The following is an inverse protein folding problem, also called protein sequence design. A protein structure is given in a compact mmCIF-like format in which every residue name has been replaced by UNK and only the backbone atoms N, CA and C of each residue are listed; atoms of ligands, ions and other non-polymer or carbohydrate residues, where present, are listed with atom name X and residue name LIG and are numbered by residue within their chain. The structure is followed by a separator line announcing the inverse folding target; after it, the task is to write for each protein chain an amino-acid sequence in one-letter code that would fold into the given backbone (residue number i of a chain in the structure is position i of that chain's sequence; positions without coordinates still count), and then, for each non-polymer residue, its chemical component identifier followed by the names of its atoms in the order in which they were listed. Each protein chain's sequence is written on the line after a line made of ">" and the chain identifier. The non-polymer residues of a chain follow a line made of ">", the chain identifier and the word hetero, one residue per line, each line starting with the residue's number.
data_IF_127177600340
#
_entry.id   IF_127177600340
#
_cell.length_a   1.000
_cell.length_b   1.000
_cell.length_c   1.000
_cell.angle_alpha   90.00
_cell.angle_beta   90.00
_cell.angle_gamma   90.00
#
_symmetry.space_group_name_H-M   'P 1'
#
loop_
_entity.id
_entity.type
_entity.pdbx_description
1 polymer ?
#
# COMPACT_ATOMS: atom_id res chain seq x y z
N UNK A 1 -28.05 16.81 56.02
CA UNK A 1 -27.63 16.74 54.84
C UNK A 1 -27.38 15.39 54.11
N UNK A 2 -27.66 14.73 53.17
CA UNK A 2 -27.40 13.44 52.55
C UNK A 2 -27.11 13.17 51.62
N UNK A 3 -25.83 12.57 51.68
CA UNK A 3 -25.10 12.31 50.58
C UNK A 3 -26.04 11.41 49.54
N UNK A 4 -26.19 11.66 48.29
CA UNK A 4 -26.62 10.45 47.42
C UNK A 4 -24.94 10.49 46.46
N UNK A 5 -24.56 8.86 46.32
CA UNK A 5 -23.80 8.28 45.35
C UNK A 5 -24.62 8.23 43.96
N UNK A 6 -24.02 8.68 43.31
CA UNK A 6 -24.51 8.36 41.83
C UNK A 6 -23.56 7.38 41.54
N UNK A 7 -24.15 5.95 41.07
CA UNK A 7 -23.05 4.72 40.53
C UNK A 7 -23.41 4.96 39.31
N UNK A 8 -22.00 5.90 38.61
CA UNK A 8 -22.37 5.86 37.02
C UNK A 8 -21.71 4.43 36.82
N UNK A 9 -22.40 3.84 36.22
CA UNK A 9 -22.30 2.10 35.41
C UNK A 9 -21.06 2.91 34.37
N UNK A 10 -20.22 2.38 34.13
CA UNK A 10 -18.96 2.11 33.09
C UNK A 10 -19.22 1.30 32.82
N UNK A 11 -19.74 1.23 30.89
CA UNK A 11 -19.73 -0.28 30.52
C UNK A 11 -18.55 -0.47 29.92
N UNK A 12 -18.21 -2.16 30.39
CA UNK A 12 -17.24 -2.89 30.17
C UNK A 12 -16.43 -2.96 28.63
N UNK A 13 -15.69 -2.24 28.47
CA UNK A 13 -15.24 -2.13 27.49
C UNK A 13 -14.77 -3.72 26.75
N UNK A 14 -15.55 -3.90 25.64
CA UNK A 14 -15.60 -5.46 25.00
C UNK A 14 -14.04 -4.95 24.41
N UNK A 15 -12.82 -5.81 25.02
CA UNK A 15 -11.33 -5.94 24.07
C UNK A 15 -11.62 -6.78 23.43
N UNK A 16 -12.13 -6.42 21.91
CA UNK A 16 -11.93 -7.31 20.82
C UNK A 16 -10.65 -7.09 20.26
N UNK A 17 -9.75 -8.06 20.70
CA UNK A 17 -8.44 -8.42 20.13
C UNK A 17 -8.40 -9.07 18.73
N UNK A 18 -7.88 -7.65 17.71
CA UNK A 18 -8.04 -8.29 16.53
C UNK A 18 -5.97 -7.55 16.03
N UNK A 19 -5.73 -8.96 15.94
CA UNK A 19 -4.40 -9.40 15.34
C UNK A 19 -4.16 -8.82 14.37
N UNK A 20 -4.36 -7.26 14.13
CA UNK A 20 -4.30 -6.76 11.85
C UNK A 20 -2.69 -6.48 12.17
N UNK A 21 -2.09 -7.85 11.77
CA UNK A 21 -0.81 -7.52 11.43
C UNK A 21 -0.62 -8.08 9.31
N UNK A 22 -0.15 -6.97 8.77
CA UNK A 22 -0.19 -7.74 7.72
C UNK A 22 1.02 -8.48 7.12
N UNK A 23 0.77 -9.34 6.61
CA UNK A 23 1.85 -10.42 5.70
C UNK A 23 1.42 -11.44 4.49
N UNK A 24 0.57 -10.25 4.04
CA UNK A 24 0.33 -10.81 2.22
C UNK A 24 1.11 -10.23 1.37
N UNK A 25 2.29 -10.74 1.38
CA UNK A 25 2.72 -12.10 0.37
C UNK A 25 3.65 -12.51 1.11
N UNK A 26 4.00 -13.81 2.24
CA UNK A 26 4.96 -14.88 2.66
C UNK A 26 4.15 -15.95 3.49
N UNK A 27 3.35 -17.10 2.28
CA UNK A 27 3.50 -18.33 2.95
C UNK A 27 5.23 -18.51 2.31
N UNK A 28 6.11 -18.62 3.43
CA UNK A 28 7.59 -19.42 2.73
C UNK A 28 7.25 -20.84 3.23
N UNK A 29 6.11 -21.24 3.60
CA UNK A 29 6.15 -22.59 3.76
C UNK A 29 4.81 -23.73 2.88
N UNK A 30 4.80 -23.09 2.22
CA UNK A 30 4.48 -24.25 0.85
C UNK A 30 5.71 -24.42 0.17
N UNK A 31 6.29 -25.42 0.59
CA UNK A 31 7.14 -26.29 -0.33
C UNK A 31 6.53 -27.28 -1.22
N UNK A 32 6.65 -26.26 -2.28
CA UNK A 32 5.76 -27.45 -3.56
C UNK A 32 6.74 -28.66 -3.58
N UNK A 33 6.21 -29.63 -3.03
CA UNK A 33 6.74 -30.87 -3.04
C UNK A 33 6.09 -30.83 -4.59
N UNK A 34 6.81 -30.77 -5.60
CA UNK A 34 6.82 -31.15 -7.34
C UNK A 34 5.88 -31.90 -7.05
N UNK A 35 4.38 -31.69 -7.15
CA UNK A 35 3.66 -33.29 -6.76
C UNK A 35 3.91 -33.79 -8.14
N UNK A 36 4.61 -34.29 -8.99
CA UNK A 36 4.98 -35.21 -9.96
C UNK A 36 3.70 -36.18 -10.17
N UNK A 37 2.47 -35.74 -11.24
CA UNK A 37 1.21 -36.26 -11.49
C UNK A 37 1.10 -37.62 -11.78
N UNK A 38 1.09 -38.88 -10.63
CA UNK A 38 0.24 -40.23 -11.27
C UNK A 38 -0.73 -39.58 -11.57
N UNK A 39 -0.96 -40.36 -12.89
CA UNK A 39 -2.93 -40.73 -13.46
C UNK A 39 -2.94 -42.03 -12.13
N UNK A 40 -3.94 -41.22 -11.22
CA UNK A 40 -4.29 -41.34 -10.30
C UNK A 40 -5.89 -40.60 -10.32
N UNK A 41 -7.20 -40.79 -11.13
CA UNK A 41 -8.42 -39.96 -10.92
C UNK A 41 -8.59 -39.85 -9.49
N UNK A 42 -8.91 -38.80 -8.68
CA UNK A 42 -9.64 -38.47 -7.72
C UNK A 42 -11.39 -37.98 -8.01
N UNK A 43 -11.53 -39.03 -7.09
CA UNK A 43 -13.19 -38.35 -6.93
C UNK A 43 -13.50 -37.21 -6.21
N UNK A 44 -13.32 -36.07 -6.76
CA UNK A 44 -13.68 -35.33 -6.36
C UNK A 44 -15.11 -34.69 -5.33
N UNK A 45 -15.00 -34.54 -4.07
CA UNK A 45 -16.62 -34.72 -3.27
C UNK A 45 -16.74 -32.80 -3.40
N UNK A 46 -17.96 -33.21 -4.34
CA UNK A 46 -18.48 -31.94 -4.60
C UNK A 46 -19.17 -31.30 -2.69
N UNK A 47 -17.88 -30.53 -1.88
CA UNK A 47 -18.48 -29.68 -1.29
C UNK A 47 -18.62 -28.08 -1.64
N UNK A 48 -19.17 -28.20 -2.13
CA UNK A 48 -19.58 -27.04 -2.84
C UNK A 48 -19.63 -25.20 -2.29
N UNK A 49 -18.87 -25.27 -0.82
CA UNK A 49 -19.06 -24.22 -0.17
C UNK A 49 -17.38 -23.87 0.66
N UNK A 50 -17.01 -23.29 -0.31
CA UNK A 50 -15.65 -23.08 0.24
C UNK A 50 -16.00 -21.49 0.36
N UNK A 51 -16.46 -20.77 1.40
CA UNK A 51 -16.64 -19.58 1.00
C UNK A 51 -14.82 -18.56 0.67
N UNK A 52 -15.47 -17.25 -0.16
CA UNK A 52 -14.47 -16.55 -0.01
C UNK A 52 -14.01 -15.81 0.41
N UNK A 53 -13.48 -16.18 1.77
CA UNK A 53 -13.16 -15.48 2.88
C UNK A 53 -11.99 -14.62 2.48
N UNK A 54 -12.08 -13.19 2.64
CA UNK A 54 -10.56 -12.48 3.32
C UNK A 54 -10.01 -11.38 1.83
N UNK A 55 -10.76 -11.52 0.69
CA UNK A 55 -10.42 -10.73 -0.01
C UNK A 55 -9.33 -11.40 -1.28
N UNK A 56 -9.07 -10.55 -2.22
CA UNK A 56 -8.07 -10.91 -3.42
C UNK A 56 -6.86 -9.84 -3.15
N UNK A 57 -5.65 -10.62 -3.66
CA UNK A 57 -4.37 -9.83 -3.72
C UNK A 57 -3.99 -10.33 -4.85
N UNK A 58 -3.60 -9.38 -5.98
CA UNK A 58 -2.28 -9.59 -6.83
C UNK A 58 -1.05 -8.96 -6.32
N UNK A 59 0.35 -9.91 -6.78
CA UNK A 59 1.04 -8.77 -6.24
C UNK A 59 2.69 -9.10 -7.05
N UNK A 60 3.41 -8.24 -7.37
CA UNK A 60 4.84 -9.24 -7.59
C UNK A 60 5.12 -9.82 -6.64
N UNK A 61 5.54 -11.18 -7.37
CA UNK A 61 6.20 -12.36 -6.53
C UNK A 61 7.70 -12.41 -6.51
N UNK A 62 8.62 -12.52 -5.83
CA UNK A 62 9.55 -13.20 -5.93
C UNK A 62 10.31 -11.66 -6.09
N UNK A 63 9.98 -10.71 -5.24
CA UNK A 63 10.07 -9.77 -5.47
C UNK A 63 11.25 -9.10 -4.39
N UNK A 64 11.73 -8.07 -3.76
CA UNK A 64 13.05 -7.75 -3.29
C UNK A 64 12.43 -8.32 -1.77
N UNK A 65 11.21 -7.83 -1.36
CA UNK A 65 10.93 -8.21 0.06
C UNK A 65 10.60 -9.62 0.06
N UNK A 66 11.01 -10.55 -0.56
CA UNK A 66 11.06 -11.87 -0.55
C UNK A 66 12.20 -12.75 -0.91
N UNK A 67 13.72 -11.57 -0.92
CA UNK A 67 14.50 -11.62 -1.38
C UNK A 67 15.11 -12.87 -3.23
N UNK A 68 13.61 -12.06 -3.69
CA UNK A 68 13.55 -12.42 -5.30
C UNK A 68 14.22 -11.01 -6.28
N UNK A 69 14.07 -11.08 -6.73
CA UNK A 69 14.55 -10.08 -8.36
C UNK A 69 13.28 -9.17 -8.87
N UNK A 70 11.70 -9.70 -8.61
CA UNK A 70 10.68 -8.85 -9.29
C UNK A 70 10.74 -7.87 -9.02
N UNK A 71 10.82 -6.06 -9.63
CA UNK A 71 10.55 -5.28 -9.32
C UNK A 71 11.08 -4.13 -10.23
N UNK A 72 10.36 -2.55 -10.29
CA UNK A 72 10.70 -2.00 -11.23
C UNK A 72 12.10 -1.10 -10.47
N UNK A 73 13.09 -0.31 -11.24
CA UNK A 73 14.11 0.20 -10.95
C UNK A 73 13.44 1.82 -10.42
N UNK A 74 14.72 1.87 -9.47
CA UNK A 74 14.14 3.53 -8.69
C UNK A 74 15.33 4.12 -9.13
N UNK A 75 14.78 5.41 -9.69
CA UNK A 75 15.87 6.21 -10.73
C UNK A 75 15.45 7.57 -10.24
N UNK A 76 16.71 8.20 -10.28
CA UNK A 76 16.80 9.79 -9.57
C UNK A 76 18.08 10.25 -10.54
N UNK A 77 17.71 11.49 -10.92
CA UNK A 77 18.20 12.24 -11.75
C UNK A 77 18.89 13.39 -11.20
N UNK A 78 19.24 13.72 -10.17
CA UNK A 78 19.42 14.81 -9.27
C UNK A 78 18.14 15.66 -8.89
N UNK A 79 17.38 15.70 -10.04
CA UNK A 79 16.27 16.96 -9.93
C UNK A 79 14.41 16.65 -10.12
N UNK A 80 14.68 15.18 -10.64
CA UNK A 80 13.12 14.55 -10.97
C UNK A 80 13.42 13.08 -10.95
N UNK A 81 12.91 12.41 -10.46
CA UNK A 81 12.66 10.16 -10.03
C UNK A 81 11.53 9.92 -10.77
N UNK A 82 11.36 8.27 -10.67
CA UNK A 82 10.65 7.34 -10.90
C UNK A 82 9.39 8.42 -10.52
N UNK A 83 8.35 7.95 -11.54
CA UNK A 83 6.87 8.64 -11.20
C UNK A 83 6.37 7.59 -11.72
N UNK A 84 5.22 7.31 -11.07
CA UNK A 84 4.00 6.30 -10.86
C UNK A 84 3.03 7.09 -10.77
N UNK A 85 1.75 6.42 -11.81
CA UNK A 85 0.79 7.27 -12.09
C UNK A 85 -0.06 6.08 -12.10
N UNK A 86 -1.38 6.18 -11.23
CA UNK A 86 -2.51 5.21 -11.52
C UNK A 86 -3.52 5.89 -11.58
N UNK A 87 -4.63 5.03 -12.15
CA UNK A 87 -6.22 5.62 -12.20
C UNK A 87 -6.76 3.96 -11.54
N UNK A 88 -7.61 4.17 -10.46
CA UNK A 88 -8.60 3.04 -10.00
C UNK A 88 -10.55 3.62 -10.29
N UNK A 89 -11.03 2.69 -10.60
CA UNK A 89 -12.82 3.25 -10.48
C UNK A 89 -13.13 2.98 -9.43
N UNK A 90 -13.25 3.10 -8.54
CA UNK A 90 -14.39 3.47 -7.14
C UNK A 90 -15.57 2.19 -7.47
N UNK A 91 -15.52 1.24 -6.62
CA UNK A 91 -16.07 -0.20 -6.83
C UNK A 91 -17.84 0.36 -6.25
N UNK A 92 -18.61 -0.65 -6.54
CA UNK A 92 -20.34 -0.17 -6.54
C UNK A 92 -19.50 -0.75 -4.68
N UNK A 93 -20.99 -0.39 -4.00
CA UNK A 93 -20.90 -0.69 -2.75
C UNK A 93 -20.86 -2.33 -2.55
N UNK A 94 -20.98 -2.91 -1.67
CA UNK A 94 -21.34 -4.02 -1.22
C UNK A 94 -22.83 -3.99 -0.57
N UNK A 95 -23.46 -5.23 -0.95
CA UNK A 95 -24.74 -5.58 -0.31
C UNK A 95 -25.23 -5.14 0.83
N UNK A 96 -24.69 -5.57 1.96
CA UNK A 96 -23.80 -5.50 3.16
C UNK A 96 -22.62 -5.09 3.97
N UNK A 97 -22.94 -4.02 4.85
CA UNK A 97 -21.87 -3.82 5.49
C UNK A 97 -21.53 -3.57 6.86
N UNK A 98 -22.02 -4.97 7.66
CA UNK A 98 -22.27 -4.85 8.93
C UNK A 98 -21.28 -5.52 9.71
N UNK A 99 -20.19 -4.42 9.84
CA UNK A 99 -19.25 -4.82 10.82
C UNK A 99 -18.15 -4.97 10.13
N UNK A 100 -18.01 -5.37 8.64
CA UNK A 100 -16.61 -5.30 7.66
C UNK A 100 -16.09 -4.30 7.75
N UNK A 101 -15.12 -4.39 7.33
CA UNK A 101 -14.01 -3.31 6.85
C UNK A 101 -13.55 -3.68 5.30
N UNK A 102 -13.26 -2.82 4.95
CA UNK A 102 -12.59 -2.56 3.46
C UNK A 102 -11.53 -1.64 2.98
N UNK A 103 -10.00 -2.71 2.62
CA UNK A 103 -9.46 -1.74 2.54
C UNK A 103 -8.88 -1.79 1.04
N UNK A 104 -9.33 -1.37 0.07
CA UNK A 104 -9.02 -1.70 -1.41
C UNK A 104 -7.95 -0.65 -1.76
N UNK A 105 -6.73 -1.27 -2.44
CA UNK A 105 -5.22 -0.41 -2.34
C UNK A 105 -4.66 -0.79 -3.42
N UNK A 106 -3.62 0.19 -3.94
CA UNK A 106 -2.20 -0.40 -4.92
C UNK A 106 -1.62 0.00 -3.37
N UNK A 107 -0.05 -0.64 -3.61
CA UNK A 107 0.64 -0.49 -2.54
C UNK A 107 1.87 -0.21 -3.47
N UNK A 108 2.67 0.83 -2.93
CA UNK A 108 4.32 0.78 -3.94
C UNK A 108 5.40 0.76 -2.88
N UNK A 109 6.02 -0.41 -2.53
CA UNK A 109 7.12 -0.71 -1.87
C UNK A 109 8.48 -0.89 -1.77
N UNK A 110 8.88 -0.46 -0.78
CA UNK A 110 10.61 0.11 -1.03
C UNK A 110 11.47 -0.78 -0.10
N UNK A 111 12.32 -1.68 -0.65
CA UNK A 111 13.10 -2.28 0.07
C UNK A 111 13.01 -3.60 0.01
N UNK A 112 14.15 -4.06 0.88
CA UNK A 112 14.46 -5.71 0.68
C UNK A 112 13.62 -6.45 2.07
N UNK A 113 13.71 -7.51 2.00
CA UNK A 113 13.30 -8.17 3.35
C UNK A 113 13.99 -7.95 4.50
N UNK A 114 15.12 -7.18 4.63
CA UNK A 114 16.04 -7.28 5.96
C UNK A 114 15.79 -6.50 6.61
N UNK A 115 15.97 -5.19 5.78
CA UNK A 115 15.62 -3.46 6.18
C UNK A 115 14.47 -3.17 6.83
N UNK A 116 13.34 -3.51 7.12
CA UNK A 116 12.34 -2.79 7.83
C UNK A 116 11.00 -3.30 7.19
N UNK A 117 9.79 -4.01 7.78
CA UNK A 117 8.90 -4.62 7.02
C UNK A 117 7.94 -3.22 6.92
N UNK A 118 7.09 -2.85 5.87
CA UNK A 118 6.20 -1.99 5.43
C UNK A 118 6.48 -0.97 5.36
N UNK A 119 8.16 -0.87 4.55
CA UNK A 119 7.76 0.27 4.23
C UNK A 119 7.29 0.81 2.47
N UNK A 120 6.09 1.43 2.99
CA UNK A 120 5.62 0.97 1.65
C UNK A 120 4.57 2.33 1.45
N UNK A 121 3.92 2.94 0.23
CA UNK A 121 3.27 3.96 -0.11
C UNK A 121 1.60 3.43 -0.12
N UNK A 122 0.71 3.76 -0.20
CA UNK A 122 -0.45 3.00 -0.27
C UNK A 122 -1.62 4.10 -0.25
N UNK A 123 -1.80 4.34 -1.69
CA UNK A 123 -3.24 5.00 -2.50
C UNK A 123 -4.30 3.65 -2.00
N UNK A 124 -5.14 4.31 -1.18
CA UNK A 124 -6.30 3.57 -0.14
C UNK A 124 -7.29 4.05 -0.31
N UNK A 125 -8.78 2.67 -0.78
CA UNK A 125 -10.09 3.40 -0.06
C UNK A 125 -10.38 2.62 0.95
N UNK A 126 -11.35 2.98 1.34
CA UNK A 126 -11.30 2.84 2.48
C UNK A 126 -13.28 2.58 2.48
N UNK A 127 -14.01 1.60 3.87
CA UNK A 127 -14.80 1.29 3.82
C UNK A 127 -15.15 0.56 5.30
N UNK A 128 -16.56 1.00 6.03
CA UNK A 128 -16.75 0.05 7.13
C UNK A 128 -15.73 0.52 8.01
N UNK A 129 -15.54 0.09 9.43
CA UNK A 129 -14.80 0.18 10.46
C UNK A 129 -13.27 0.45 10.59
N UNK A 130 -13.10 0.98 9.73
CA UNK A 130 -11.00 1.77 9.26
C UNK A 130 -10.58 1.75 10.69
N UNK A 131 -9.33 1.75 10.42
CA UNK A 131 -8.17 2.22 11.36
C UNK A 131 -7.82 3.36 10.26
N UNK A 132 -7.93 5.01 10.71
CA UNK A 132 -7.11 5.58 9.68
C UNK A 132 -7.08 7.26 10.56
N UNK A 133 -6.67 8.25 10.34
CA UNK A 133 -6.34 9.04 10.85
C UNK A 133 -5.52 8.99 11.93
N UNK A 134 -4.80 7.88 12.40
CA UNK A 134 -4.04 7.52 13.45
C UNK A 134 -2.69 8.88 13.59
N UNK A 135 -2.13 8.82 14.42
CA UNK A 135 -1.43 10.01 15.26
C UNK A 135 -0.04 9.28 15.14
N UNK A 136 0.64 9.89 14.29
CA UNK A 136 2.23 9.60 14.06
C UNK A 136 3.23 9.34 15.18
N UNK A 137 4.34 9.03 14.76
CA UNK A 137 5.28 8.88 16.19
C UNK A 137 5.88 9.97 16.87
N UNK A 138 6.19 10.56 18.23
CA UNK A 138 6.54 9.63 19.07
C UNK A 138 5.06 8.50 19.99
N UNK A 139 4.09 9.09 19.62
CA UNK A 139 2.62 8.66 20.18
C UNK A 139 1.39 8.63 19.50
N UNK A 140 1.94 7.57 18.75
CA UNK A 140 1.28 6.67 18.01
C UNK A 140 0.00 6.15 18.45
N UNK A 141 -1.22 6.64 18.55
CA UNK A 141 -2.82 6.53 19.33
C UNK A 141 -3.17 6.07 17.55
N UNK A 142 -3.80 4.63 17.52
CA UNK A 142 -4.60 4.15 16.66
C UNK A 142 -6.19 4.56 16.74
N UNK A 143 -6.78 5.04 15.54
CA UNK A 143 -7.97 5.98 15.70
C UNK A 143 -9.14 4.87 14.80
N UNK A 144 -10.08 4.68 15.24
CA UNK A 144 -11.02 3.59 14.29
C UNK A 144 -12.32 4.55 13.96
N UNK A 145 -12.69 4.78 12.75
CA UNK A 145 -13.96 5.28 12.34
C UNK A 145 -14.61 4.51 11.65
N UNK A 146 -16.08 4.59 11.65
CA UNK A 146 -16.82 4.09 10.85
C UNK A 146 -17.33 4.72 9.45
N UNK A 147 -17.01 4.22 8.09
CA UNK A 147 -17.51 5.35 7.03
C UNK A 147 -18.44 4.56 6.69
N UNK A 148 -19.87 5.28 6.05
CA UNK A 148 -20.81 4.38 5.19
C UNK A 148 -20.90 4.69 4.00
N UNK A 149 -19.84 5.52 3.39
CA UNK A 149 -19.30 5.89 2.24
C UNK A 149 -18.08 5.23 1.54
N UNK A 150 -17.40 5.44 0.95
CA UNK A 150 -16.06 4.82 0.66
C UNK A 150 -15.28 6.22 0.37
N UNK A 151 -14.05 6.19 1.46
CA UNK A 151 -13.35 7.21 1.74
C UNK A 151 -11.93 6.65 0.95
N UNK A 152 -11.21 7.88 0.91
CA UNK A 152 -9.80 7.64 -0.45
C UNK A 152 -8.93 8.72 0.40
N UNK A 153 -7.36 7.95 0.45
CA UNK A 153 -6.55 8.64 1.06
C UNK A 153 -4.99 8.21 0.67
N UNK A 154 -4.03 8.96 0.59
CA UNK A 154 -2.87 8.76 0.71
C UNK A 154 -1.85 8.34 1.67
N UNK A 155 -1.64 6.97 2.17
CA UNK A 155 -0.85 6.51 3.24
C UNK A 155 0.47 6.52 3.04
N UNK A 156 1.36 5.89 4.02
CA UNK A 156 2.39 5.70 4.22
C UNK A 156 2.89 4.31 5.50
N UNK A 157 2.99 3.48 5.04
CA UNK A 157 3.11 2.82 6.74
C UNK A 157 4.52 2.79 6.46
N UNK A 158 5.52 2.03 7.83
CA UNK A 158 6.75 1.85 8.01
C UNK A 158 6.87 1.33 9.36
N UNK A 159 7.78 0.75 9.83
CA UNK A 159 8.46 0.22 10.77
C UNK A 159 9.21 1.04 11.64
N UNK A 160 9.70 1.48 12.51
CA UNK A 160 11.31 1.59 13.67
C UNK A 160 11.77 1.04 14.47
N UNK A 161 12.78 0.87 14.72
CA UNK A 161 13.58 0.33 15.71
C UNK A 161 13.41 0.98 17.22
N UNK A 162 12.77 1.01 18.28
CA UNK A 162 12.58 1.21 19.34
C UNK A 162 13.77 0.73 19.70
N UNK A 163 14.81 1.77 20.14
CA UNK A 163 16.00 1.74 21.04
C UNK A 163 16.22 1.50 22.07
N UNK A 164 15.25 1.78 23.35
CA UNK A 164 14.58 1.53 24.42
C UNK A 164 14.84 -0.15 24.42
N UNK A 165 13.56 -0.45 23.67
CA UNK A 165 13.25 -2.30 23.80
C UNK A 165 13.89 -3.31 22.91
N UNK A 166 14.67 -2.42 21.98
CA UNK A 166 15.42 -3.44 20.85
C UNK A 166 13.90 -4.48 20.03
N UNK A 167 12.63 -3.51 19.99
CA UNK A 167 11.65 -4.37 19.24
C UNK A 167 11.34 -3.51 17.70
N UNK A 168 10.75 -3.99 16.64
CA UNK A 168 10.48 -3.17 15.77
C UNK A 168 8.68 -2.75 16.43
N UNK A 169 8.74 -1.22 15.75
CA UNK A 169 7.60 -0.76 16.09
C UNK A 169 6.81 -0.44 14.46
N UNK A 170 5.44 -0.51 14.45
CA UNK A 170 4.77 -0.07 13.22
C UNK A 170 4.32 1.33 13.16
N UNK A 171 4.02 2.04 12.44
CA UNK A 171 3.82 3.23 12.50
C UNK A 171 3.04 3.67 10.73
N UNK A 172 2.52 4.26 10.94
CA UNK A 172 1.95 5.23 9.72
C UNK A 172 1.32 6.68 9.53
N UNK A 173 1.30 7.14 8.66
CA UNK A 173 1.25 8.71 8.05
C UNK A 173 0.08 8.98 7.40
N UNK A 174 -0.60 9.70 7.33
CA UNK A 174 -2.01 9.91 6.76
C UNK A 174 -2.00 11.01 5.80
N UNK A 175 -2.54 11.28 4.80
CA UNK A 175 -2.91 12.37 4.30
C UNK A 175 -4.29 12.88 4.39
N UNK A 176 -4.75 13.58 4.34
CA UNK A 176 -6.57 14.38 4.13
C UNK A 176 -7.52 12.98 3.78
N UNK A 177 -8.43 12.66 4.42
CA UNK A 177 -9.33 11.73 3.50
C UNK A 177 -10.27 12.51 3.10
N UNK A 178 -10.64 11.62 1.93
CA UNK A 178 -12.28 12.46 1.18
C UNK A 178 -13.23 11.15 0.62
N UNK A 179 -14.52 11.61 0.44
CA UNK A 179 -15.19 10.66 0.25
C UNK A 179 -15.29 10.90 -0.87
N UNK A 180 -15.25 9.20 -1.63
CA UNK A 180 -15.05 8.65 -2.77
C UNK A 180 -16.86 7.81 -3.09
N UNK A 181 -16.98 7.98 -4.24
CA UNK A 181 -18.61 7.82 -5.03
C UNK A 181 -18.27 6.45 -5.92
N UNK A 182 -18.98 5.29 -5.64
CA UNK A 182 -19.00 4.38 -7.02
C UNK A 182 -19.11 5.00 -8.42
N UNK A 183 -18.11 4.34 -9.11
CA UNK A 183 -18.13 4.72 -10.86
C UNK A 183 -17.18 6.08 -10.66
N UNK A 184 -16.44 6.99 -9.80
CA UNK A 184 -15.65 7.98 -9.89
C UNK A 184 -14.39 7.28 -10.25
N UNK A 185 -13.39 7.94 -10.95
CA UNK A 185 -12.45 7.57 -11.24
C UNK A 185 -11.17 8.58 -9.95
N UNK A 186 -10.63 7.55 -9.06
CA UNK A 186 -9.98 7.97 -8.48
C UNK A 186 -8.03 7.86 -9.29
N UNK A 187 -7.25 9.33 -9.41
CA UNK A 187 -6.08 9.13 -9.83
C UNK A 187 -5.12 9.44 -8.61
N UNK A 188 -3.93 8.69 -8.91
CA UNK A 188 -3.11 8.80 -7.69
C UNK A 188 -1.48 9.04 -8.64
N UNK A 189 -0.66 9.58 -8.07
CA UNK A 189 0.58 10.26 -8.43
C UNK A 189 1.53 10.10 -7.45
N UNK A 190 2.60 8.94 -7.14
CA UNK A 190 3.96 8.65 -6.55
C UNK A 190 5.06 9.74 -7.24
N UNK A 191 5.32 10.50 -6.91
CA UNK A 191 6.35 11.08 -7.43
C UNK A 191 8.15 11.68 -6.89
N UNK A 192 8.73 11.20 -7.30
CA UNK A 192 10.03 11.78 -6.33
C UNK A 192 10.72 13.43 -6.74
N UNK A 193 10.38 14.33 -5.73
CA UNK A 193 10.69 15.90 -6.09
C UNK A 193 11.77 16.42 -5.25
N UNK A 194 12.28 17.55 -5.84
CA UNK A 194 13.52 18.25 -4.94
C UNK A 194 12.74 19.12 -3.90
N UNK A 195 12.67 18.64 -2.60
CA UNK A 195 12.59 20.16 -1.85
C UNK A 195 13.21 21.34 -2.71
N UNK A 196 12.39 22.29 -2.89
CA UNK A 196 12.49 23.84 -3.38
C UNK A 196 12.38 24.39 -5.04
N UNK A 197 12.57 23.01 -5.51
CA UNK A 197 12.14 23.43 -7.24
C UNK A 197 10.97 24.23 -7.13
N UNK A 198 9.78 24.25 -6.13
CA UNK A 198 8.66 24.92 -6.08
C UNK A 198 9.27 26.82 -5.98
N UNK A 199 8.69 27.45 -7.55
CA UNK A 199 9.16 28.63 -8.00
C UNK A 199 9.10 29.52 -6.91
N UNK A 200 9.34 29.52 -5.75
CA UNK A 200 9.43 30.94 -4.75
C UNK A 200 10.64 31.95 -5.47
N UNK A 201 9.73 32.45 -6.39
CA UNK A 201 10.82 33.61 -7.10
C UNK A 201 10.82 34.71 -6.67
N UNK A 202 11.09 34.51 -4.59
CA UNK A 202 10.88 36.10 -4.33
C UNK A 202 12.61 35.86 -4.26
N UNK A 203 12.99 36.92 -5.29
CA UNK A 203 14.31 37.36 -5.13
C UNK A 203 15.18 38.53 -4.42
N UNK A 204 14.23 38.80 -3.14
CA UNK A 204 15.05 39.78 -2.05
C UNK A 204 15.42 39.25 -0.74
N UNK A 205 15.63 38.02 -1.02
CA UNK A 205 16.69 38.00 0.81
C UNK A 205 17.90 36.96 0.22
N UNK A 206 19.20 37.95 0.70
CA UNK A 206 20.34 37.58 1.10
C UNK A 206 20.56 36.58 2.20
N UNK A 207 19.77 35.58 1.72
CA UNK A 207 20.26 34.57 2.92
C UNK A 207 21.45 33.79 2.46
N UNK A 208 22.61 33.96 3.56
CA UNK A 208 23.79 32.91 3.33
C UNK A 208 23.65 31.88 3.92
N UNK A 209 22.77 31.07 3.29
CA UNK A 209 22.42 29.17 3.51
C UNK A 209 23.56 28.81 3.11
N UNK A 210 24.19 27.90 4.17
CA UNK A 210 24.53 27.13 4.35
C UNK A 210 24.17 25.45 3.97
N UNK A 211 24.73 25.47 2.42
CA UNK A 211 24.69 24.96 1.68
C UNK A 211 26.06 23.55 2.45
N UNK A 212 24.89 22.80 3.57
CA UNK A 212 26.48 21.61 3.96
C UNK A 212 25.10 20.64 3.80
N UNK A 213 24.02 20.21 3.95
CA UNK A 213 23.07 19.03 3.95
C UNK A 213 22.11 18.72 2.22
N UNK A 214 22.93 17.59 1.76
CA UNK A 214 22.12 16.62 0.51
C UNK A 214 20.74 17.17 0.59
N UNK A 215 20.54 17.40 -0.57
CA UNK A 215 19.36 17.02 -1.92
C UNK A 215 18.64 15.99 -1.73
N UNK A 216 17.93 15.80 -0.32
CA UNK A 216 17.00 14.46 -0.49
C UNK A 216 15.47 14.59 -0.77
N UNK A 217 15.03 13.77 -1.95
CA UNK A 217 13.88 13.81 -3.06
C UNK A 217 12.84 13.33 -2.04
N UNK A 218 11.77 14.31 -1.88
CA UNK A 218 10.78 14.42 -1.01
C UNK A 218 9.57 13.37 -1.89
N UNK A 219 9.19 12.17 -1.66
CA UNK A 219 8.22 10.89 -1.68
C UNK A 219 6.88 12.05 -1.57
N UNK A 220 6.38 12.24 -2.72
CA UNK A 220 5.09 12.81 -2.79
C UNK A 220 3.93 11.43 -2.89
N UNK A 221 2.82 11.26 -2.24
CA UNK A 221 1.73 10.78 -2.81
C UNK A 221 0.87 11.44 -3.02
N UNK A 222 0.23 11.47 -3.77
CA UNK A 222 -0.97 12.09 -4.11
C UNK A 222 -2.34 11.35 -4.52
N UNK A 223 -3.49 11.56 -4.04
CA UNK A 223 -4.51 10.96 -4.94
C UNK A 223 -5.33 11.92 -4.71
N UNK A 224 -6.77 11.78 -6.03
CA UNK A 224 -7.56 12.87 -6.17
C UNK A 224 -8.48 12.23 -7.21
N UNK A 225 -9.77 12.96 -6.93
CA UNK A 225 -11.01 12.29 -8.13
C UNK A 225 -10.78 12.92 -9.38
N UNK A 226 -11.00 12.21 -10.34
CA UNK A 226 -10.65 12.84 -11.59
C UNK A 226 -11.70 14.20 -12.10
N UNK A 227 -11.39 15.19 -12.27
CA UNK A 227 -12.44 16.16 -12.50
C UNK A 227 -12.62 16.99 -11.32
N UNK A 228 -12.17 16.73 -10.01
CA UNK A 228 -12.43 17.91 -8.79
C UNK A 228 -11.32 17.56 -7.66
N UNK A 229 -10.68 18.75 -8.09
CA UNK A 229 -9.56 19.27 -7.46
C UNK A 229 -9.65 19.78 -6.14
N UNK A 230 -10.80 19.52 -5.73
CA UNK A 230 -11.05 19.96 -4.08
C UNK A 230 -10.92 18.62 -3.35
N UNK A 231 -11.02 17.65 -4.11
CA UNK A 231 -10.91 16.03 -3.25
C UNK A 231 -9.94 15.64 -3.73
N UNK A 232 -8.74 16.28 -3.02
CA UNK A 232 -7.30 15.86 -3.44
C UNK A 232 -6.77 15.55 -1.76
N UNK A 233 -6.19 14.44 -1.72
CA UNK A 233 -5.19 13.81 -0.85
C UNK A 233 -4.18 14.04 -1.18
N UNK A 234 -2.63 14.53 -0.36
CA UNK A 234 -1.09 14.83 -0.75
C UNK A 234 -0.24 14.67 0.49
N UNK A 235 0.18 13.64 0.55
CA UNK A 235 1.15 13.01 1.95
C UNK A 235 3.03 12.76 1.08
N UNK A 236 2.87 14.44 1.22
CA UNK A 236 4.46 14.92 1.47
C UNK A 236 5.05 13.69 2.32
N UNK A 237 6.54 13.12 2.37
CA UNK A 237 7.35 12.37 3.28
C UNK A 237 8.80 13.21 2.56
N UNK A 238 9.57 13.68 3.13
CA UNK A 238 10.72 14.65 3.58
C UNK A 238 11.58 13.62 3.69
N UNK A 239 11.29 12.82 4.62
CA UNK A 239 12.14 11.66 5.01
C UNK A 239 11.77 10.50 5.18
N UNK A 240 11.75 9.49 4.19
CA UNK A 240 11.49 8.24 3.73
C UNK A 240 11.98 7.76 4.86
N UNK A 241 11.59 6.20 5.49
CA UNK A 241 12.17 5.82 6.46
C UNK A 241 13.12 4.66 5.56
N UNK A 242 14.33 4.52 6.04
CA UNK A 242 15.28 3.42 5.37
C UNK A 242 15.58 2.10 6.18
N UNK A 243 14.29 2.06 6.24
CA UNK A 243 14.50 0.84 7.23
C UNK A 243 14.95 1.11 8.67
N UNK A 244 15.11 0.08 9.39
CA UNK A 244 15.77 0.19 10.60
C UNK A 244 16.65 0.80 11.12
N UNK A 245 17.52 1.83 10.46
CA UNK A 245 18.36 3.08 10.56
C UNK A 245 20.18 2.15 10.63
N UNK A 246 20.71 3.08 10.88
CA UNK A 246 22.02 2.99 11.14
C UNK A 246 22.36 1.78 12.63
N UNK A 247 21.22 1.55 13.23
CA UNK A 247 21.47 0.50 14.58
C UNK A 247 20.63 -0.79 14.24
N UNK A 248 20.11 -1.04 13.02
CA UNK A 248 19.06 -2.05 12.91
C UNK A 248 20.52 -3.56 12.22
N UNK A 249 19.92 -4.46 12.27
CA UNK A 249 20.86 -5.51 12.06
C UNK A 249 21.68 -5.46 10.79
N UNK A 250 20.99 -4.91 9.76
CA UNK A 250 21.53 -3.96 8.21
C UNK A 250 21.20 -2.86 8.55
N UNK A 251 22.51 -2.07 8.94
CA UNK A 251 22.44 -0.70 8.83
C UNK A 251 22.10 0.08 7.70
N UNK A 252 21.37 0.79 7.56
CA UNK A 252 21.17 1.84 5.95
C UNK A 252 21.73 3.18 6.73
N UNK A 253 22.56 3.91 5.60
CA UNK A 253 22.85 5.17 5.84
C UNK A 253 22.37 6.21 4.44
N UNK A 254 21.84 5.42 3.75
CA UNK A 254 21.61 6.15 2.30
C UNK A 254 19.93 5.52 1.44
N UNK A 255 19.54 6.20 1.23
CA UNK A 255 18.42 6.19 -0.15
C UNK A 255 18.98 5.78 -1.25
N UNK A 256 20.04 5.96 -1.68
CA UNK A 256 21.13 5.86 -2.55
C UNK A 256 21.53 4.01 -2.63
N UNK A 257 21.49 3.23 -1.51
CA UNK A 257 22.03 2.11 -1.64
C UNK A 257 21.05 1.22 -1.77
N UNK A 258 21.69 0.20 -3.24
CA UNK A 258 21.27 -0.67 -3.69
C UNK A 258 19.53 -1.43 -2.96
N UNK A 259 19.71 -1.48 -1.85
CA UNK A 259 18.18 -1.98 -1.35
C UNK A 259 17.02 -1.46 -1.43
N UNK A 260 16.92 0.04 -1.81
CA UNK A 260 15.95 1.29 -2.03
C UNK A 260 16.25 1.42 -3.30
N UNK A 261 17.17 0.52 -4.68
CA UNK A 261 17.09 0.91 -5.84
C UNK A 261 15.92 0.25 -6.52
N UNK A 262 14.65 -0.67 -6.00
CA UNK A 262 13.77 -1.32 -6.53
C UNK A 262 12.50 -1.00 -6.00
N UNK A 263 11.27 -1.08 -6.38
CA UNK A 263 10.28 -1.12 -6.17
C UNK A 263 9.27 -2.21 -6.34
N UNK A 264 8.46 -2.97 -5.44
CA UNK A 264 7.39 -3.43 -6.12
C UNK A 264 5.90 -2.86 -5.69
N UNK A 265 5.54 -3.88 -6.70
CA UNK A 265 3.69 -2.91 -6.46
C UNK A 265 2.92 -4.53 -6.29
N UNK A 266 1.88 -4.12 -5.59
CA UNK A 266 0.51 -5.13 -5.39
C UNK A 266 -0.54 -4.43 -5.73
N UNK A 267 -1.85 -4.87 -5.69
CA UNK A 267 -2.84 -4.51 -6.12
C UNK A 267 -4.02 -5.18 -5.34
N UNK A 268 -4.94 -5.20 -4.02
CA UNK A 268 -5.45 -5.75 -3.10
C UNK A 268 -6.39 -5.03 -2.82
N UNK A 269 -7.91 -6.47 -2.54
CA UNK A 269 -8.71 -6.21 -1.69
C UNK A 269 -8.30 -6.59 -0.31
N UNK A 270 -8.23 -6.34 0.66
CA UNK A 270 -8.48 -6.32 2.39
C UNK A 270 -9.65 -6.30 2.97
N UNK A 271 -11.14 -7.58 2.79
CA UNK A 271 -11.66 -7.45 3.46
C UNK A 271 -12.62 -8.50 4.77
N UNK A 272 -11.93 -7.52 5.23
CA UNK A 272 -11.81 -8.20 6.68
C UNK A 272 -13.27 -8.33 7.35
N UNK A 273 -13.73 -9.38 7.33
CA UNK A 273 -15.14 -9.97 7.89
C UNK A 273 -16.11 -10.16 6.99
N UNK A 274 -15.82 -10.19 5.58
CA UNK A 274 -16.48 -10.74 4.45
C UNK A 274 -16.62 -12.42 4.24
N UNK A 275 -18.04 -12.71 4.15
CA UNK A 275 -18.07 -14.05 4.54
C UNK A 275 -18.97 -14.60 3.47
N UNK A 276 -19.04 -13.78 2.81
CA UNK A 276 -20.25 -14.15 1.48
C UNK A 276 -20.37 -13.21 0.44
N UNK A 277 -20.66 -13.63 -0.31
CA UNK A 277 -20.97 -12.84 -1.65
C UNK A 277 -21.74 -11.40 -1.46
N UNK A 278 -22.48 -10.92 -0.06
CA UNK A 278 -23.10 -10.02 -0.07
C UNK A 278 -22.46 -8.78 0.62
N UNK A 279 -21.43 -9.14 1.44
CA UNK A 279 -20.08 -8.54 1.58
C UNK A 279 -19.08 -8.28 0.54
N UNK A 280 -18.96 -9.05 -0.50
CA UNK A 280 -18.24 -8.20 -1.98
C UNK A 280 -18.46 -6.87 -2.26
N UNK A 281 -17.64 -6.63 -2.80
CA UNK A 281 -18.07 -5.05 -4.03
C UNK A 281 -19.02 -5.63 -5.16
N UNK A 282 -20.03 -5.15 -5.40
CA UNK A 282 -20.45 -5.31 -6.19
C UNK A 282 -20.31 -5.38 -7.53
N UNK A 283 -19.18 -4.78 -7.80
CA UNK A 283 -18.43 -4.63 -9.32
C UNK A 283 -17.27 -4.83 -8.77
N UNK A 284 -16.69 -5.25 -9.84
CA UNK A 284 -15.02 -5.51 -9.87
C UNK A 284 -14.13 -3.73 -9.96
N UNK A 285 -12.25 -3.61 -9.54
CA UNK A 285 -11.92 -2.54 -9.61
C UNK A 285 -11.03 -2.81 -10.98
N UNK A 286 -10.47 -1.91 -11.92
CA UNK A 286 -9.62 -1.89 -12.91
C UNK A 286 -8.47 -0.42 -12.28
N UNK A 287 -6.99 -1.32 -12.66
CA UNK A 287 -6.19 -0.47 -12.20
C UNK A 287 -5.01 -0.17 -13.29
N UNK A 288 -5.09 0.78 -13.97
CA UNK A 288 -4.36 1.50 -14.90
C UNK A 288 -3.32 2.10 -14.09
N UNK A 289 -1.75 1.26 -14.67
CA UNK A 289 -0.76 1.97 -13.47
C UNK A 289 0.34 2.56 -14.88
N UNK A 290 1.31 3.27 -14.16
CA UNK A 290 2.36 3.81 -15.79
C UNK A 290 3.21 4.18 -14.70
N UNK A 291 4.52 3.81 -15.00
CA UNK A 291 5.60 4.10 -14.42
C UNK A 291 6.63 4.03 -15.43
N UNK A 292 6.87 5.86 -14.94
CA UNK A 292 8.12 6.15 -15.96
C UNK A 292 9.27 6.73 -15.12
N UNK A 293 10.39 6.48 -15.65
CA UNK A 293 11.83 6.70 -15.15
C UNK A 293 12.45 7.78 -15.83
N UNK A 294 13.19 9.13 -14.97
CA UNK A 294 14.10 9.77 -16.18
C UNK A 294 15.30 8.98 -17.05
N UNK A 295 15.21 9.51 -18.36
CA UNK A 295 16.24 8.67 -18.56
C UNK A 295 17.92 9.23 -18.42
N UNK A 296 17.82 7.54 -17.64
CA UNK A 296 19.63 7.63 -17.36
C UNK A 296 20.70 7.26 -18.64
N UNK A 297 21.64 7.68 -18.75
CA UNK A 297 22.45 7.96 -19.99
C UNK A 297 23.04 6.62 -20.23
N UNK A 298 22.74 5.79 -19.18
CA UNK A 298 23.84 4.75 -18.60
C UNK A 298 22.60 2.93 -18.04
N UNK A 299 21.40 3.69 -18.26
CA UNK A 299 20.82 2.56 -17.98
C UNK A 299 20.52 1.64 -18.76
N UNK A 300 20.88 -0.12 -18.58
CA UNK A 300 19.89 -0.80 -19.39
C UNK A 300 18.56 -0.37 -19.11
N UNK A 301 17.83 -1.51 -20.14
CA UNK A 301 17.13 -1.29 -20.23
C UNK A 301 15.62 -1.95 -19.10
N UNK A 302 14.64 -1.43 -18.60
CA UNK A 302 13.94 -2.68 -18.01
C UNK A 302 14.32 -3.85 -18.07
N UNK A 303 14.80 -4.56 -17.31
CA UNK A 303 14.92 -6.16 -17.39
C UNK A 303 13.56 -6.56 -17.09
N UNK A 304 13.28 -7.45 -18.07
CA UNK A 304 11.59 -7.93 -18.18
C UNK A 304 11.68 -8.73 -16.66
N UNK A 305 11.92 -8.64 -15.72
CA UNK A 305 11.72 -9.75 -13.89
C UNK A 305 10.63 -9.03 -13.81
N UNK A 306 9.35 -9.13 -14.09
CA UNK A 306 7.85 -8.69 -13.99
C UNK A 306 7.25 -10.73 -13.36
N UNK A 307 7.09 -11.00 -12.36
CA UNK A 307 6.38 -12.18 -12.30
C UNK A 307 5.22 -11.53 -11.26
N UNK A 308 4.25 -11.95 -11.72
CA UNK A 308 3.11 -11.64 -11.24
C UNK A 308 2.22 -12.76 -10.75
N UNK A 309 2.01 -12.84 -9.29
CA UNK A 309 1.16 -13.94 -8.82
C UNK A 309 -0.05 -13.42 -8.05
N UNK A 310 -1.19 -13.91 -8.31
CA UNK A 310 -2.58 -13.66 -7.29
C UNK A 310 -2.21 -14.89 -5.88
N UNK A 311 -2.80 -14.44 -4.88
CA UNK A 311 -2.88 -14.89 -4.21
C UNK A 311 -4.49 -15.59 -4.21
N UNK A 312 -4.27 -16.81 -5.06
CA UNK A 312 -5.75 -17.43 -5.46
C UNK A 312 -6.24 -18.14 -3.90
N UNK A 313 -7.33 -17.48 -3.66
CA UNK A 313 -8.70 -18.08 -2.82
C UNK A 313 -8.98 -18.81 -3.88
N UNK A 314 -9.50 -19.96 -3.32
CA UNK A 314 -9.78 -21.48 -3.99
C UNK A 314 -11.36 -21.25 -3.88
N UNK A 315 -12.10 -20.43 -4.90
CA UNK A 315 -13.85 -20.97 -5.49
C UNK A 315 -14.15 -20.24 -6.44
N UNK A 316 -15.31 -19.47 -5.54
CA UNK A 316 -15.99 -18.12 -6.14
C UNK A 316 -15.66 -17.02 -5.74
N UNK A 317 -14.17 -16.81 -6.06
CA UNK A 317 -13.71 -15.75 -5.82
C UNK A 317 -13.55 -14.60 -6.38
N UNK A 318 -13.07 -13.32 -6.31
CA UNK A 318 -13.02 -12.33 -6.93
C UNK A 318 -11.49 -12.82 -8.04
N UNK A 319 -11.42 -13.11 -9.33
CA UNK A 319 -10.34 -13.85 -10.28
C UNK A 319 -9.85 -11.95 -10.55
N UNK A 320 -8.52 -12.40 -10.96
CA UNK A 320 -7.63 -11.29 -11.62
C UNK A 320 -6.92 -11.39 -12.87
N UNK A 321 -7.11 -10.58 -13.11
CA UNK A 321 -5.84 -10.45 -14.80
C UNK A 321 -5.29 -9.32 -14.32
N UNK A 322 -3.65 -9.86 -15.24
CA UNK A 322 -2.74 -8.40 -15.02
C UNK A 322 -2.12 -8.64 -16.34
N UNK A 323 -1.99 -7.67 -16.87
CA UNK A 323 -1.57 -7.24 -18.41
C UNK A 323 -0.39 -6.06 -18.50
N UNK A 324 0.60 -6.47 -18.72
CA UNK A 324 1.69 -5.61 -18.57
C UNK A 324 2.28 -5.35 -20.34
N UNK A 325 3.00 -3.92 -20.05
CA UNK A 325 3.40 -3.66 -21.71
C UNK A 325 4.62 -2.58 -21.13
N UNK A 326 5.88 -3.21 -21.94
CA UNK A 326 7.24 -2.57 -21.62
C UNK A 326 7.91 -1.62 -22.58
N UNK A 327 8.15 -0.33 -22.40
CA UNK A 327 8.71 -0.04 -23.10
C UNK A 327 10.06 0.53 -22.49
N UNK A 328 11.13 1.30 -23.40
CA UNK A 328 12.36 1.95 -22.91
C UNK A 328 12.49 2.79 -22.05
N UNK A 329 11.38 3.93 -21.38
CA UNK A 329 11.18 4.61 -20.41
C UNK A 329 10.04 4.39 -19.78
N UNK A 330 8.98 3.41 -19.74
CA UNK A 330 7.48 3.40 -19.96
C UNK A 330 7.34 2.11 -19.29
N UNK A 331 6.67 1.83 -18.21
CA UNK A 331 5.30 0.36 -18.04
C UNK A 331 4.47 0.98 -17.93
N UNK A 332 3.49 0.00 -18.03
CA UNK A 332 2.09 0.01 -18.09
C UNK A 332 1.37 -1.46 -17.64
N UNK A 333 1.04 -1.66 -16.60
CA UNK A 333 0.52 -2.42 -15.85
C UNK A 333 -0.90 -2.18 -15.71
N UNK A 334 -1.76 -3.27 -16.46
CA UNK A 334 -3.09 -2.56 -16.17
C UNK A 334 -3.80 -4.19 -15.36
N UNK A 335 -4.65 -3.64 -13.92
CA UNK A 335 -4.54 -5.28 -13.30
C UNK A 335 -6.21 -5.15 -12.95
N UNK A 336 -7.05 -5.96 -13.70
CA UNK A 336 -8.30 -6.19 -13.29
C UNK A 336 -8.99 -7.32 -12.56
N UNK A 337 -9.55 -7.06 -11.57
CA UNK A 337 -9.86 -7.67 -10.01
C UNK A 337 -11.54 -7.81 -10.83
N UNK A 338 -11.97 -8.80 -10.86
CA UNK A 338 -13.55 -9.27 -11.10
C UNK A 338 -14.34 -9.53 -10.38
N UNK A 339 -15.78 -9.56 -10.09
CA UNK A 339 -16.37 -10.59 -9.06
C UNK A 339 -17.07 -11.12 -9.92
N UNK A 340 -17.37 -12.21 -9.35
CA UNK A 340 -17.75 -13.15 -10.09
C UNK A 340 -19.92 -13.06 -9.73
#
# INVERSE_FOLDING_TARGET
>A
MRFVRFFVLVPSAITIAVDAFHDCVQSRRSSLKRRRRRPGRPSFSSDTSSPCSGGICVGMTDGPHQGGNASYPVAWNGTTGTRLEAFMTVPQYPKALDGITYYIWTDIFFGDESLGRMNQLVPQLLLGSVLDESTGPPDYKPKWHTHATWMFGAHYFFETLNLTTMKTESHAAYGPLFPAYPGEKVYTLFEMILEGTQDDADTTSNKTSYVTDSFFPIWTLTMQVVGDPARMSILPIRHPYMGMGRNGPRPSYSWFEPNFQHLCLNSCWELYGAIDAEHLPTSGAVYNLTITQPKQEHSHAYYDFTTWEQDEGNGICPSCRVEEHHSRDTQQVNIEIQVV
#
